data_IF_029229408478
#
_entry.id   IF_029229408478
#
_cell.length_a   1.000
_cell.length_b   1.000
_cell.length_c   1.000
_cell.angle_alpha   90.00
_cell.angle_beta   90.00
_cell.angle_gamma   90.00
#
_symmetry.space_group_name_H-M   'P 1'
#
loop_
_entity.id
_entity.type
_entity.pdbx_description
1 polymer ?
#
# COMPACT_ATOMS: atom_id res chain seq x y z
N UNK A 1 21.25 -7.12 4.76
CA UNK A 1 21.01 -8.07 3.40
C UNK A 1 20.07 -7.63 2.19
N UNK A 2 20.27 -7.34 1.66
CA UNK A 2 19.12 -6.91 0.00
C UNK A 2 18.39 -7.41 -0.75
N UNK A 3 17.36 -7.39 -0.99
CA UNK A 3 16.43 -8.44 -1.63
C UNK A 3 16.36 -7.67 -2.55
N UNK A 4 16.10 -8.84 -3.56
CA UNK A 4 16.09 -8.36 -5.23
C UNK A 4 14.29 -8.41 -5.22
N UNK A 5 13.77 -7.49 -5.59
CA UNK A 5 12.09 -7.20 -6.24
C UNK A 5 11.69 -6.97 -7.50
N UNK A 6 11.44 -7.66 -8.71
CA UNK A 6 11.16 -7.78 -10.16
C UNK A 6 11.66 -7.84 -11.59
N UNK A 7 10.83 -8.79 -12.08
CA UNK A 7 11.25 -9.71 -13.00
C UNK A 7 10.40 -8.58 -14.27
N UNK A 8 10.74 -7.45 -14.96
CA UNK A 8 10.72 -6.87 -15.97
C UNK A 8 10.82 -4.94 -16.23
N UNK A 9 11.90 -4.77 -15.45
CA UNK A 9 11.82 -3.53 -16.57
C UNK A 9 13.20 -2.24 -15.24
N UNK A 10 13.62 -3.11 -14.67
CA UNK A 10 14.93 -2.69 -13.88
C UNK A 10 15.51 -3.24 -12.61
N UNK A 11 16.76 -3.17 -12.32
CA UNK A 11 16.87 -3.39 -10.77
C UNK A 11 16.89 -2.37 -9.53
N UNK A 12 15.78 -3.00 -8.33
CA UNK A 12 15.82 -1.97 -7.89
C UNK A 12 17.20 -2.22 -6.67
N UNK A 13 17.96 -1.54 -5.89
CA UNK A 13 18.30 -1.89 -4.46
C UNK A 13 17.08 -1.37 -3.66
N UNK A 14 16.90 -2.29 -2.67
CA UNK A 14 16.15 -1.84 -1.54
C UNK A 14 16.75 -2.25 -0.05
N UNK A 15 16.54 -1.29 0.68
CA UNK A 15 16.64 -1.96 2.17
C UNK A 15 15.76 -3.03 2.59
N UNK A 16 15.86 -3.49 3.59
CA UNK A 16 15.81 -4.67 4.33
C UNK A 16 13.87 -3.47 5.05
N UNK A 17 14.25 -2.37 5.23
CA UNK A 17 12.66 -1.86 5.98
C UNK A 17 12.19 -1.85 4.76
N UNK A 18 12.34 -1.36 3.82
CA UNK A 18 11.81 -1.38 2.17
C UNK A 18 10.99 -2.16 2.15
N UNK A 19 11.80 -3.75 1.75
CA UNK A 19 11.52 -5.00 1.72
C UNK A 19 9.95 -5.28 2.52
N UNK A 20 10.38 -5.33 3.32
CA UNK A 20 9.17 -5.15 4.51
C UNK A 20 8.33 -4.52 4.40
N UNK A 21 7.94 -3.22 4.34
CA UNK A 21 7.09 -1.94 3.96
C UNK A 21 6.30 -2.61 2.90
N UNK A 22 6.88 -3.00 1.75
CA UNK A 22 6.02 -3.84 0.49
C UNK A 22 5.17 -5.00 0.95
N UNK A 23 6.48 -5.79 1.46
CA UNK A 23 5.25 -7.49 1.72
C UNK A 23 4.30 -7.03 2.66
N UNK A 24 4.43 -6.07 3.53
CA UNK A 24 3.09 -5.96 4.99
C UNK A 24 1.79 -5.29 3.60
N UNK A 25 2.95 -4.22 2.44
CA UNK A 25 1.41 -3.69 1.57
C UNK A 25 0.73 -4.86 0.57
N UNK A 26 1.84 -5.74 0.41
CA UNK A 26 0.98 -6.85 -0.40
C UNK A 26 0.23 -7.72 0.12
N UNK A 27 0.38 -8.11 1.24
CA UNK A 27 -0.45 -8.94 2.44
C UNK A 27 -1.39 -8.32 2.01
N UNK A 28 -1.88 -7.15 2.61
CA UNK A 28 -2.94 -6.18 2.67
C UNK A 28 -3.67 -6.33 1.60
N UNK A 29 -3.22 -6.32 0.54
CA UNK A 29 -3.90 -6.32 -0.77
C UNK A 29 -4.34 -7.76 -1.08
N UNK A 30 -3.53 -8.42 -1.05
CA UNK A 30 -4.24 -10.05 -0.87
C UNK A 30 -5.14 -10.07 -0.08
N UNK A 31 -5.60 -9.41 1.11
CA UNK A 31 -6.70 -9.58 1.79
C UNK A 31 -7.88 -8.82 1.40
N UNK A 32 -7.49 -7.76 1.63
CA UNK A 32 -8.49 -6.73 0.65
C UNK A 32 -9.42 -7.22 -0.54
N UNK A 33 -8.68 -8.38 -1.67
CA UNK A 33 -9.36 -8.93 -2.51
C UNK A 33 -10.16 -10.41 -2.05
N UNK A 34 -10.37 -10.71 -0.98
CA UNK A 34 -11.04 -11.45 -0.28
C UNK A 34 -12.28 -10.94 0.88
N UNK A 35 -12.12 -9.75 1.53
CA UNK A 35 -12.72 -9.31 2.18
C UNK A 35 -14.46 -8.85 1.40
N UNK A 36 -15.55 -9.15 2.50
CA UNK A 36 -16.55 -8.08 1.28
C UNK A 36 -16.14 -6.68 1.72
N UNK A 37 -17.04 -6.14 1.09
CA UNK A 37 -16.92 -4.39 0.48
C UNK A 37 -16.86 -3.21 1.69
N UNK A 38 -17.57 -3.54 2.40
CA UNK A 38 -17.61 -3.13 3.68
C UNK A 38 -16.22 -3.13 4.81
N UNK A 39 -15.55 -3.87 4.54
CA UNK A 39 -14.09 -4.25 5.18
C UNK A 39 -12.97 -4.21 4.50
N UNK A 40 -13.44 -4.41 3.04
CA UNK A 40 -11.96 -4.00 2.41
C UNK A 40 -11.22 -2.43 2.57
N UNK A 41 -11.39 -1.53 2.74
CA UNK A 41 -11.34 0.00 3.19
C UNK A 41 -10.22 -0.73 4.21
N UNK A 42 -10.29 -0.85 4.84
CA UNK A 42 -9.55 -1.14 6.46
C UNK A 42 -8.26 -1.63 5.16
N UNK A 43 -8.23 -2.56 5.41
CA UNK A 43 -7.08 -3.55 4.91
C UNK A 43 -6.29 -2.68 3.54
N UNK A 44 -7.36 -2.10 2.52
CA UNK A 44 -6.98 -1.00 1.48
C UNK A 44 -5.82 0.65 2.30
N UNK A 45 -6.23 0.83 3.58
CA UNK A 45 -6.20 1.49 4.26
C UNK A 45 -4.58 1.29 4.93
N UNK A 46 -4.39 0.02 5.26
CA UNK A 46 -3.31 -0.29 5.84
C UNK A 46 -2.68 -0.78 4.75
N UNK A 47 -2.41 -1.13 3.62
CA UNK A 47 -1.17 -1.54 2.58
C UNK A 47 -1.25 0.46 2.18
N UNK A 48 -1.44 1.09 2.25
CA UNK A 48 -1.38 2.23 1.88
C UNK A 48 -0.34 3.34 2.70
N UNK A 49 -0.54 2.85 4.30
CA UNK A 49 0.43 3.12 5.14
C UNK A 49 1.69 2.80 5.12
N UNK A 50 1.33 1.39 4.84
CA UNK A 50 2.63 0.41 4.39
C UNK A 50 3.56 1.18 3.28
N UNK A 51 2.98 1.49 1.98
CA UNK A 51 3.56 2.42 1.10
C UNK A 51 3.84 3.67 0.76
N UNK A 52 3.42 4.47 2.02
CA UNK A 52 3.72 5.43 2.50
C UNK A 52 5.00 5.41 3.39
N UNK A 53 5.69 4.31 4.07
CA UNK A 53 6.48 4.49 4.73
C UNK A 53 7.70 4.51 3.67
N UNK A 54 7.90 4.60 2.64
CA UNK A 54 8.83 4.04 1.25
C UNK A 54 9.33 5.52 1.19
N UNK A 55 8.43 6.60 1.28
CA UNK A 55 8.78 7.88 0.71
C UNK A 55 9.44 8.61 1.38
N UNK A 56 10.00 8.28 2.52
CA UNK A 56 10.75 8.99 3.39
C UNK A 56 10.27 10.38 3.85
N UNK A 57 9.03 10.78 3.83
CA UNK A 57 8.45 12.14 4.57
C UNK A 57 7.60 11.38 5.30
N UNK A 58 7.56 11.82 6.82
CA UNK A 58 5.95 11.77 7.01
C UNK A 58 5.02 11.75 7.01
N UNK A 59 4.23 10.68 7.91
CA UNK A 59 2.62 10.61 7.47
C UNK A 59 1.72 11.15 6.30
N UNK A 60 1.60 10.10 5.27
CA UNK A 60 0.19 10.82 4.36
C UNK A 60 -0.59 10.95 5.00
N UNK A 61 -1.17 12.37 5.12
CA UNK A 61 -2.27 12.67 5.92
C UNK A 61 -3.45 12.47 5.36
N UNK A 62 -4.30 12.19 6.20
CA UNK A 62 -6.16 11.74 6.25
C UNK A 62 -6.40 12.19 4.93
N UNK A 63 -5.92 13.47 4.30
CA UNK A 63 -6.44 14.24 3.04
C UNK A 63 -6.06 13.09 1.70
N UNK A 64 -5.13 12.46 1.32
CA UNK A 64 -4.98 12.13 0.40
C UNK A 64 -5.47 10.84 0.50
N UNK A 65 -6.00 10.30 1.43
CA UNK A 65 -6.66 8.85 1.66
C UNK A 65 -7.98 9.04 1.59
N UNK A 66 -8.52 10.66 2.51
CA UNK A 66 -10.03 10.89 1.82
C UNK A 66 -10.34 10.98 0.42
N UNK A 67 -9.04 11.79 -0.31
CA UNK A 67 -9.15 11.67 -1.66
C UNK A 67 -9.02 10.88 -3.21
N UNK A 68 -8.28 9.96 -2.06
CA UNK A 68 -8.43 8.67 -3.41
C UNK A 68 -9.70 7.87 -3.09
N UNK A 69 -10.62 7.45 -1.92
CA UNK A 69 -11.85 7.33 -1.65
C UNK A 69 -12.87 8.17 -2.19
N UNK A 70 -12.65 9.66 -2.88
CA UNK A 70 -13.84 10.40 -3.24
C UNK A 70 -13.67 10.17 -4.46
N UNK A 71 -13.02 9.31 -5.28
CA UNK A 71 -13.23 8.79 -6.90
C UNK A 71 -13.59 7.52 -7.05
N UNK A 72 -13.89 6.84 -6.03
CA UNK A 72 -14.93 5.80 -5.96
C UNK A 72 -16.33 6.00 -6.37
N UNK A 73 -16.71 5.64 -7.62
CA UNK A 73 -18.55 5.96 -7.86
C UNK A 73 -18.99 5.34 -6.48
N UNK A 74 -19.37 5.32 -5.21
CA UNK A 74 -20.73 5.00 -4.37
C UNK A 74 -21.92 6.08 -5.08
N UNK A 75 -22.72 5.08 -5.43
CA UNK A 75 -24.23 5.86 -5.86
C UNK A 75 -25.13 7.38 -4.85
N UNK A 76 -24.59 7.83 -5.24
CA UNK A 76 -24.08 9.53 -4.75
C UNK A 76 -23.65 9.81 -3.52
#
# INVERSE_FOLDING_TARGET
>A
REAFLGRGGGEYLLSERQIEALHQARERLLEAKNLPEDLMGLALEEALKALASLRGRKEVSEEVVARVFQNFCVGK
#
